data_IF_541753769854
#
_entry.id   IF_541753769854
#
_cell.length_a   1.000
_cell.length_b   1.000
_cell.length_c   1.000
_cell.angle_alpha   90.00
_cell.angle_beta   90.00
_cell.angle_gamma   90.00
#
_symmetry.space_group_name_H-M   'P 1'
#
loop_
_entity.id
_entity.type
_entity.pdbx_description
1 polymer ?
#
# COMPACT_ATOMS: atom_id res chain seq x y z
N UNK A 1 7.28 6.79 9.79
CA UNK A 1 7.15 6.43 8.40
C UNK A 1 5.70 6.29 7.86
N UNK A 2 4.65 6.28 8.52
CA UNK A 2 3.24 6.78 7.97
C UNK A 2 2.88 7.98 7.35
N UNK A 3 3.49 8.84 8.36
CA UNK A 3 3.16 10.29 7.79
C UNK A 3 3.74 10.31 7.24
N UNK A 4 5.07 10.35 6.50
CA UNK A 4 5.66 10.74 4.94
C UNK A 4 5.47 9.66 4.26
N UNK A 5 4.56 8.76 3.91
CA UNK A 5 3.82 8.60 3.14
C UNK A 5 2.37 9.00 2.52
N UNK A 6 1.41 9.08 3.89
CA UNK A 6 0.12 9.57 3.63
C UNK A 6 0.40 11.38 3.00
N UNK A 7 1.34 12.17 3.80
CA UNK A 7 1.97 13.46 3.12
C UNK A 7 2.41 13.71 2.03
N UNK A 8 3.28 12.52 1.20
CA UNK A 8 3.72 12.44 0.06
C UNK A 8 2.97 13.33 -0.95
N UNK A 9 2.98 13.95 -1.92
CA UNK A 9 2.48 13.56 -3.61
C UNK A 9 2.51 12.35 -4.21
N UNK A 10 1.69 12.57 -4.51
CA UNK A 10 0.74 11.05 -5.73
C UNK A 10 1.89 10.60 -6.56
N UNK A 11 2.58 11.71 -7.10
CA UNK A 11 3.51 11.32 -7.96
C UNK A 11 4.72 10.88 -7.50
N UNK A 12 4.91 11.65 -6.57
CA UNK A 12 6.27 11.26 -5.90
C UNK A 12 6.04 9.64 -5.40
N UNK A 13 5.06 9.26 -4.73
CA UNK A 13 4.33 7.91 -4.22
C UNK A 13 4.55 6.98 -4.91
N UNK A 14 4.34 7.01 -6.46
CA UNK A 14 4.56 6.10 -7.29
C UNK A 14 6.12 5.57 -7.60
N UNK A 15 6.85 6.60 -7.74
CA UNK A 15 8.07 6.73 -8.11
C UNK A 15 9.07 5.85 -6.57
N UNK A 16 8.44 6.36 -5.17
CA UNK A 16 9.26 5.61 -4.48
C UNK A 16 8.31 4.11 -4.47
N UNK A 17 7.55 3.75 -4.47
CA UNK A 17 6.84 2.21 -4.43
C UNK A 17 7.58 1.58 -5.45
N UNK A 18 7.90 2.15 -6.29
CA UNK A 18 9.02 1.25 -7.91
C UNK A 18 9.92 1.05 -6.73
N UNK A 19 10.76 1.51 -6.06
CA UNK A 19 12.11 1.81 -5.39
C UNK A 19 12.44 0.52 -4.14
N UNK A 20 10.80 0.29 -3.25
CA UNK A 20 10.77 -0.58 -2.39
C UNK A 20 10.43 -1.85 -2.82
N UNK A 21 11.41 -2.54 -1.44
CA UNK A 21 11.71 -4.34 -1.66
C UNK A 21 10.09 -4.65 -1.13
N UNK A 22 9.37 -5.72 -1.52
CA UNK A 22 8.22 -6.23 -1.40
C UNK A 22 7.71 -6.14 0.33
N UNK A 23 8.39 -6.40 1.27
CA UNK A 23 7.78 -6.09 2.85
C UNK A 23 7.63 -4.48 2.56
N UNK A 24 8.59 -3.57 2.17
CA UNK A 24 8.24 -2.33 2.68
C UNK A 24 6.38 -1.99 1.53
N UNK A 25 6.48 -2.76 0.51
CA UNK A 25 5.41 -2.28 -0.37
C UNK A 25 4.52 -2.28 0.31
N UNK A 26 3.86 -3.66 0.89
CA UNK A 26 3.24 -4.55 1.50
C UNK A 26 2.89 -3.74 2.91
N UNK A 27 3.99 -3.62 3.56
CA UNK A 27 3.48 -2.52 4.73
C UNK A 27 3.10 -1.16 4.46
N UNK A 28 3.30 -0.58 2.81
CA UNK A 28 2.43 0.48 2.91
C UNK A 28 1.19 0.08 2.48
N UNK A 29 0.66 -0.81 1.99
CA UNK A 29 -0.84 -1.22 1.77
C UNK A 29 -1.32 -1.70 2.87
N UNK A 30 -0.62 -1.89 3.67
CA UNK A 30 -1.31 -2.58 5.06
C UNK A 30 -1.28 -1.25 5.86
N UNK A 31 -0.79 -0.45 5.57
CA UNK A 31 -0.87 1.09 6.62
C UNK A 31 -2.21 1.64 5.52
N UNK A 32 -2.46 1.82 4.59
CA UNK A 32 -3.17 2.75 3.47
C UNK A 32 -4.61 1.61 3.91
N UNK A 33 -4.60 0.56 4.13
CA UNK A 33 -5.82 -0.08 4.61
C UNK A 33 -6.96 0.50 5.99
N UNK A 34 -5.83 0.41 6.76
CA UNK A 34 -6.00 0.59 7.65
C UNK A 34 -6.17 2.22 8.13
N UNK A 35 -6.34 2.64 6.73
CA UNK A 35 -6.33 4.25 6.74
C UNK A 35 -7.80 4.66 6.36
N UNK A 36 -7.89 3.80 5.62
CA UNK A 36 -9.28 3.81 4.69
C UNK A 36 -10.56 3.59 5.88
N UNK A 37 -10.12 2.29 6.61
CA UNK A 37 -10.84 2.09 7.76
C UNK A 37 -11.42 2.85 8.61
N UNK A 38 -10.22 4.01 8.80
CA UNK A 38 -10.32 4.83 9.86
C UNK A 38 -11.65 5.90 9.94
N UNK A 39 -12.36 6.90 10.89
CA UNK A 39 -13.69 6.80 10.18
C UNK A 39 -13.22 8.57 10.74
N UNK A 40 -12.33 8.96 11.38
CA UNK A 40 -11.67 9.77 11.62
C UNK A 40 -10.57 10.23 10.28
N UNK A 41 -10.76 9.64 9.34
CA UNK A 41 -9.56 10.23 8.36
C UNK A 41 -10.12 11.07 7.07
N UNK A 42 -9.93 11.82 7.23
CA UNK A 42 -10.35 13.47 6.38
C UNK A 42 -10.29 13.00 4.90
N UNK A 43 -9.48 12.90 4.24
CA UNK A 43 -9.11 12.23 2.85
C UNK A 43 -9.18 11.07 2.77
N UNK A 44 -10.37 10.91 2.93
CA UNK A 44 -10.69 9.12 2.22
C UNK A 44 -10.04 8.76 0.55
N UNK A 45 -10.69 9.59 -0.10
CA UNK A 45 -10.62 9.84 -1.40
C UNK A 45 -8.95 9.79 -1.53
N UNK A 46 -7.97 10.36 -0.99
CA UNK A 46 -6.70 10.64 -1.32
C UNK A 46 -6.05 9.16 -1.35
N UNK A 47 -6.64 8.65 0.05
CA UNK A 47 -6.25 7.09 0.79
C UNK A 47 -6.15 6.20 -0.41
N UNK A 48 -7.96 6.24 -0.91
CA UNK A 48 -8.16 5.12 -2.05
C UNK A 48 -7.20 5.14 -3.03
N UNK A 49 -6.69 6.49 -3.85
CA UNK A 49 -6.09 7.15 -4.60
C UNK A 49 -4.80 6.32 -4.36
N UNK A 50 -3.95 5.93 -3.36
CA UNK A 50 -2.84 5.64 -3.02
C UNK A 50 -2.96 4.06 -3.12
N UNK A 51 -4.10 4.06 -2.15
CA UNK A 51 -3.94 1.93 -2.46
C UNK A 51 -4.14 1.82 -4.05
N UNK A 52 -4.92 2.11 -5.09
CA UNK A 52 -4.78 1.74 -6.17
C UNK A 52 -3.68 2.40 -6.90
N UNK A 53 -2.87 2.94 -6.41
CA UNK A 53 -1.12 3.11 -6.75
C UNK A 53 -0.25 2.25 -6.38
N UNK A 54 -0.35 1.30 -5.10
CA UNK A 54 0.15 0.59 -4.63
C UNK A 54 -0.29 -1.01 -5.16
N UNK A 55 -1.46 -0.94 -5.01
CA UNK A 55 -1.78 -2.49 -6.30
C UNK A 55 -1.40 -2.09 -7.52
N UNK A 56 -1.31 -1.37 -8.34
CA UNK A 56 -0.84 -1.00 -9.32
C UNK A 56 0.39 -1.75 -9.49
N UNK A 57 1.39 -0.98 -8.46
CA UNK A 57 3.07 -1.92 -8.60
C UNK A 57 2.70 -2.82 -8.11
N UNK A 58 1.79 -3.39 -6.51
CA UNK A 58 2.28 -4.49 -6.91
C UNK A 58 1.56 -6.11 -7.96
N UNK A 59 1.12 -5.44 -8.84
CA UNK A 59 0.11 -6.07 -10.39
C UNK A 59 1.46 -5.60 -11.01
N UNK A 60 1.95 -4.72 -10.93
CA UNK A 60 3.19 -4.88 -12.57
C UNK A 60 4.56 -5.63 -11.75
N UNK A 61 4.75 -6.18 -10.18
CA UNK A 61 5.76 -7.03 -9.82
C UNK A 61 5.38 -8.22 -9.84
N UNK A 62 3.85 -8.69 -9.81
CA UNK A 62 3.00 -9.84 -10.12
C UNK A 62 2.04 -10.43 -11.01
N UNK A 63 2.10 -9.68 -12.08
CA UNK A 63 1.25 -9.52 -13.35
C UNK A 63 0.24 -10.93 -13.22
N UNK A 64 -1.00 -10.54 -13.31
CA UNK A 64 -2.10 -11.74 -12.92
C UNK A 64 -1.70 -12.59 -11.96
N UNK A 65 -1.21 -12.21 -10.51
CA UNK A 65 -1.63 -12.66 -9.24
C UNK A 65 -2.21 -11.53 -8.19
N UNK A 66 -3.25 -10.29 -8.83
CA UNK A 66 -3.77 -9.71 -7.94
C UNK A 66 -2.54 -9.68 -6.67
N UNK A 67 -3.63 -9.53 -6.01
CA UNK A 67 -3.35 -8.95 -4.38
C UNK A 67 -2.85 -10.67 -4.08
N UNK A 68 -2.56 -11.66 -4.40
CA UNK A 68 -1.96 -12.99 -3.67
C UNK A 68 -1.15 -12.71 -2.82
N UNK A 69 0.19 -12.36 -3.49
CA UNK A 69 1.29 -12.07 -2.51
C UNK A 69 1.23 -10.89 -1.12
N UNK A 70 0.74 -10.33 -1.23
CA UNK A 70 0.05 -9.13 -0.61
C UNK A 70 -0.53 -10.22 0.57
N UNK A 71 -1.92 -10.70 0.51
CA UNK A 71 -2.41 -11.94 1.67
C UNK A 71 -1.67 -12.99 1.91
N UNK A 72 -0.57 -13.68 1.38
CA UNK A 72 -0.20 -13.65 1.78
C UNK A 72 0.81 -13.93 2.66
N UNK A 73 1.83 -12.53 2.81
CA UNK A 73 2.37 -11.84 3.35
C UNK A 73 2.03 -11.29 4.78
N UNK A 74 0.86 -11.18 4.55
CA UNK A 74 0.22 -10.50 5.63
C UNK A 74 -0.48 -11.63 6.41
N UNK A 75 -0.91 -13.10 6.03
CA UNK A 75 -0.72 -14.27 6.78
C UNK A 75 -0.01 -14.83 7.43
N UNK A 76 1.48 -14.67 6.56
CA UNK A 76 2.58 -14.89 7.56
C UNK A 76 3.37 -13.94 8.55
N UNK A 77 2.75 -13.08 8.55
CA UNK A 77 3.40 -11.61 9.59
C UNK A 77 1.87 -12.05 10.75
N UNK A 78 0.71 -12.30 10.56
CA UNK A 78 -0.32 -12.57 11.99
C UNK A 78 0.07 -13.79 12.33
N UNK A 79 0.84 -15.00 11.84
CA UNK A 79 1.19 -16.29 11.99
C UNK A 79 2.37 -16.46 13.42
N UNK A 80 3.00 -15.16 13.05
CA UNK A 80 4.33 -15.01 13.83
C UNK A 80 3.91 -14.14 15.38
#
# INVERSE_FOLDING_TARGET
MSEKILAAPVDDLARRLGAMIDDELFAVMELLEKASENPQQRDLDEVLARIALTESEIEKRYPGMLLLPYRDWKQQKAAS
#
